data_IF_552256335145
#
_entry.id   IF_552256335145
#
_cell.length_a   1.000
_cell.length_b   1.000
_cell.length_c   1.000
_cell.angle_alpha   90.00
_cell.angle_beta   90.00
_cell.angle_gamma   90.00
#
_symmetry.space_group_name_H-M   'P 1'
#
loop_
_entity.id
_entity.type
_entity.pdbx_description
1 polymer ?
#
# COMPACT_ATOMS: atom_id res chain seq x y z
N UNK A 1 15.07 7.89 11.79
CA UNK A 1 14.26 7.44 11.11
C UNK A 1 13.94 6.39 9.92
N UNK A 2 12.60 5.95 10.37
CA UNK A 2 12.04 4.68 10.65
C UNK A 2 11.76 4.14 8.95
N UNK A 3 11.62 5.07 8.52
CA UNK A 3 10.82 4.35 6.86
C UNK A 3 12.47 4.66 5.37
N UNK A 4 13.21 5.09 6.15
CA UNK A 4 14.45 5.47 5.28
C UNK A 4 14.17 6.82 4.86
N UNK A 5 15.05 7.29 4.20
CA UNK A 5 15.49 8.86 3.88
C UNK A 5 14.04 9.28 2.55
N UNK A 6 14.27 8.01 1.43
CA UNK A 6 13.05 8.19 0.38
C UNK A 6 12.13 7.60 0.80
N UNK A 7 11.66 6.52 1.46
CA UNK A 7 10.45 6.07 1.96
C UNK A 7 11.37 4.40 1.56
N UNK A 8 12.08 4.15 1.28
CA UNK A 8 12.48 2.84 0.51
C UNK A 8 12.56 1.78 1.88
N UNK A 9 12.23 2.14 3.16
CA UNK A 9 11.96 1.26 4.28
C UNK A 9 13.51 0.56 4.86
N UNK A 10 13.61 0.60 6.06
CA UNK A 10 14.90 0.04 6.73
C UNK A 10 15.00 -1.51 6.81
N UNK A 11 16.15 -2.34 6.50
CA UNK A 11 16.79 -3.30 6.64
C UNK A 11 17.59 -3.52 7.58
N UNK A 12 16.82 -4.30 8.84
CA UNK A 12 18.63 -4.95 9.42
C UNK A 12 18.86 -3.70 10.85
N UNK A 13 18.37 -2.65 11.53
CA UNK A 13 18.63 -1.84 12.34
C UNK A 13 18.55 -2.53 13.85
N UNK A 14 20.35 -2.55 14.37
CA UNK A 14 20.62 -3.09 15.18
C UNK A 14 19.93 -2.91 16.31
N UNK A 15 19.35 -2.90 17.17
CA UNK A 15 18.17 -3.10 18.19
C UNK A 15 16.78 -3.08 17.82
N UNK A 16 16.47 -3.30 16.49
CA UNK A 16 14.53 -3.80 16.40
C UNK A 16 14.17 -4.58 16.90
N UNK A 17 14.62 -5.12 17.90
CA UNK A 17 13.69 -6.41 18.67
C UNK A 17 12.14 -6.54 18.49
N UNK A 18 11.83 -5.57 17.81
CA UNK A 18 10.42 -5.13 17.05
C UNK A 18 10.80 -6.06 15.81
N UNK A 19 9.65 -7.08 15.48
CA UNK A 19 9.48 -8.15 14.18
C UNK A 19 9.19 -6.70 13.11
N UNK A 20 8.88 -5.53 13.03
CA UNK A 20 8.68 -4.71 12.60
C UNK A 20 9.86 -4.25 10.97
N UNK A 21 9.82 -4.87 9.86
CA UNK A 21 10.71 -4.29 9.27
C UNK A 21 10.34 -3.27 9.14
N UNK A 22 10.88 -2.00 8.81
CA UNK A 22 9.72 -0.62 9.01
C UNK A 22 9.79 -0.54 7.39
N UNK A 23 8.36 -0.48 7.34
CA UNK A 23 7.59 -0.88 6.22
C UNK A 23 7.92 0.07 4.62
N UNK A 24 8.37 -0.50 3.65
CA UNK A 24 8.64 0.33 2.42
C UNK A 24 7.30 1.01 2.16
N UNK A 25 7.23 2.64 2.12
CA UNK A 25 6.47 3.24 1.79
C UNK A 25 6.47 4.19 0.36
N UNK A 26 7.45 4.08 -0.61
CA UNK A 26 7.71 4.32 -1.92
C UNK A 26 9.23 3.34 -2.80
N UNK A 27 8.71 3.65 -3.96
CA UNK A 27 9.72 2.93 -4.55
C UNK A 27 9.24 1.27 -5.01
N UNK A 28 7.78 0.90 -4.78
CA UNK A 28 7.66 -0.19 -4.67
C UNK A 28 7.38 -0.62 -6.33
N UNK A 29 7.73 -1.72 -6.82
CA UNK A 29 7.96 -1.66 -8.68
C UNK A 29 6.81 -3.36 -8.68
N UNK A 30 6.27 -3.51 -7.68
CA UNK A 30 4.99 -4.58 -7.62
C UNK A 30 3.67 -4.43 -8.47
N UNK A 31 3.34 -5.56 -9.01
CA UNK A 31 2.22 -6.11 -9.31
C UNK A 31 1.42 -6.24 -8.05
N UNK A 32 0.07 -6.28 -7.93
CA UNK A 32 -0.62 -6.70 -7.13
C UNK A 32 -0.29 -8.08 -7.02
N UNK A 33 -0.47 -8.48 -5.48
CA UNK A 33 0.32 -10.03 -4.98
C UNK A 33 -0.67 -11.27 -6.04
N UNK A 34 -2.21 -10.89 -5.94
CA UNK A 34 -3.10 -11.66 -6.75
C UNK A 34 -2.80 -11.54 -8.40
N UNK A 35 -1.72 -10.78 -9.18
CA UNK A 35 -1.65 -11.06 -10.43
C UNK A 35 0.03 -11.28 -10.70
N UNK A 36 0.41 -12.21 -9.57
CA UNK A 36 1.28 -13.13 -9.85
C UNK A 36 0.63 -14.21 -10.88
N UNK A 37 1.58 -13.93 -12.29
CA UNK A 37 1.77 -15.20 -13.09
C UNK A 37 2.54 -15.85 -12.69
N UNK A 38 2.78 -17.37 -12.93
CA UNK A 38 3.58 -18.59 -12.41
C UNK A 38 5.13 -18.28 -12.16
N UNK A 39 4.98 -18.15 -10.50
CA UNK A 39 6.32 -17.89 -10.02
C UNK A 39 7.32 -17.66 -10.29
N UNK A 40 8.50 -17.01 -11.33
CA UNK A 40 9.43 -17.33 -12.13
C UNK A 40 10.57 -16.90 -11.10
N UNK A 41 11.10 -17.77 -10.55
CA UNK A 41 12.18 -17.79 -9.40
C UNK A 41 13.67 -16.87 -9.84
N UNK A 42 13.35 -16.61 -11.05
CA UNK A 42 14.17 -15.47 -11.66
C UNK A 42 14.03 -14.12 -11.74
N UNK A 43 12.52 -13.77 -11.13
CA UNK A 43 11.61 -12.38 -11.53
C UNK A 43 12.79 -11.49 -10.28
N UNK A 44 12.81 -10.72 -10.35
CA UNK A 44 13.12 -9.61 -9.40
C UNK A 44 12.40 -9.78 -8.44
N UNK A 45 12.66 -9.75 -6.90
CA UNK A 45 11.88 -9.64 -5.84
C UNK A 45 10.56 -8.55 -5.88
N UNK A 46 9.25 -9.07 -5.49
CA UNK A 46 8.43 -8.49 -5.77
C UNK A 46 8.92 -7.40 -4.42
N UNK A 47 8.52 -5.93 -4.60
CA UNK A 47 8.49 -4.78 -3.97
C UNK A 47 7.00 -4.40 -3.53
N UNK A 48 6.48 -5.08 -2.82
CA UNK A 48 5.22 -4.19 -2.36
C UNK A 48 5.02 -3.19 -1.23
N UNK A 49 5.13 -2.42 -1.80
CA UNK A 49 4.41 -0.60 -0.68
C UNK A 49 3.30 -1.03 -0.34
N UNK A 50 2.46 -0.36 0.66
CA UNK A 50 1.07 0.13 1.30
C UNK A 50 0.24 0.26 0.22
N UNK A 51 0.52 1.02 -0.71
CA UNK A 51 0.09 2.22 -2.18
C UNK A 51 -0.27 0.76 -3.24
N UNK A 52 0.45 -0.26 -2.92
CA UNK A 52 0.33 -1.13 -4.38
C UNK A 52 -0.98 -2.33 -3.45
N UNK A 53 -1.15 -2.25 -2.17
CA UNK A 53 -1.98 -3.50 -1.57
C UNK A 53 -3.24 -2.76 -0.89
N UNK A 54 -3.41 -1.38 -0.64
CA UNK A 54 -4.92 -1.16 0.09
C UNK A 54 -5.64 -0.35 -1.31
N UNK A 55 -6.76 -0.79 -0.93
CA UNK A 55 -7.62 0.18 -2.38
C UNK A 55 -8.27 1.32 -2.07
N UNK A 56 -8.13 2.09 -1.18
CA UNK A 56 -8.35 3.82 -1.05
C UNK A 56 -7.02 4.54 -0.66
N UNK A 57 -6.88 5.84 -1.02
CA UNK A 57 -5.78 6.21 -0.81
C UNK A 57 -6.04 6.75 0.47
N UNK A 58 -7.39 6.96 0.99
CA UNK A 58 -7.80 7.32 2.26
C UNK A 58 -7.50 6.75 3.42
N UNK A 59 -7.22 5.26 3.31
CA UNK A 59 -6.48 4.24 4.14
C UNK A 59 -5.00 4.61 4.66
N UNK A 60 -4.53 5.46 3.29
CA UNK A 60 -3.29 5.93 4.24
C UNK A 60 -3.04 6.92 4.53
N UNK A 61 -4.21 8.07 4.09
CA UNK A 61 -3.91 9.26 5.11
C UNK A 61 -4.38 8.62 6.68
N UNK A 62 -5.34 8.45 6.87
CA UNK A 62 -6.01 7.98 7.98
C UNK A 62 -4.82 6.84 8.68
N UNK A 63 -4.11 6.00 8.19
CA UNK A 63 -3.10 5.04 9.10
C UNK A 63 -1.84 6.47 9.11
N UNK A 64 -1.12 7.58 8.56
CA UNK A 64 -0.40 8.44 8.70
C UNK A 64 -1.87 9.19 10.02
N UNK A 65 -2.64 9.84 9.50
CA UNK A 65 -3.31 10.41 11.05
C UNK A 65 -3.26 10.12 12.19
N UNK A 66 -3.64 8.31 12.26
CA UNK A 66 -4.09 8.00 13.35
C UNK A 66 -2.58 7.03 14.06
N UNK A 67 -2.30 6.44 13.59
CA UNK A 67 -0.33 5.84 13.85
C UNK A 67 0.51 6.31 13.88
N UNK A 68 0.34 7.38 13.16
CA UNK A 68 1.96 8.00 12.76
C UNK A 68 2.02 9.36 13.28
N UNK A 69 3.23 9.75 13.98
CA UNK A 69 4.34 8.68 13.79
C UNK A 69 4.45 7.92 15.09
N UNK A 70 5.57 7.08 14.46
CA UNK A 70 5.79 6.10 15.52
C UNK A 70 6.07 6.59 16.98
N UNK A 71 5.59 6.35 18.03
CA UNK A 71 5.59 7.18 19.66
C UNK A 71 5.05 8.33 19.34
N UNK A 72 4.66 8.81 18.39
CA UNK A 72 4.06 10.42 18.49
C UNK A 72 2.41 10.30 17.69
N UNK A 73 1.91 9.14 17.69
CA UNK A 73 0.45 8.85 16.76
C UNK A 73 -0.73 10.28 16.96
N UNK A 74 -1.12 10.26 15.78
CA UNK A 74 -1.92 11.70 16.34
C UNK A 74 -1.72 13.29 16.47
N UNK A 75 -0.26 13.30 16.50
CA UNK A 75 0.43 14.56 16.65
C UNK A 75 0.24 15.30 15.63
N UNK A 76 0.21 14.91 13.61
CA UNK A 76 0.08 15.79 13.31
C UNK A 76 -1.08 16.56 12.90
N UNK A 77 -1.02 17.78 11.91
CA UNK A 77 -2.17 18.60 11.58
C UNK A 77 -2.54 17.59 10.29
N UNK A 78 -4.01 17.77 9.59
CA UNK A 78 -4.31 17.57 8.67
C UNK A 78 -3.38 17.85 7.62
N UNK A 79 -2.78 18.89 7.13
CA UNK A 79 -2.25 19.50 5.98
C UNK A 79 -0.88 18.70 5.89
N UNK A 80 -0.42 18.20 6.85
CA UNK A 80 1.11 17.23 7.03
C UNK A 80 1.01 16.07 6.51
N UNK A 81 -0.60 16.03 7.71
CA UNK A 81 -0.85 14.23 6.67
C UNK A 81 -1.36 14.21 5.30
N UNK A 82 -1.97 15.22 4.96
CA UNK A 82 -1.96 15.46 3.29
C UNK A 82 -0.72 15.61 2.21
N UNK A 83 0.08 16.22 2.98
CA UNK A 83 1.49 16.23 2.56
C UNK A 83 2.20 15.03 2.46
N UNK A 84 2.04 14.32 3.42
CA UNK A 84 2.67 12.63 3.76
C UNK A 84 1.88 12.37 2.44
N UNK A 85 1.11 12.13 2.78
CA UNK A 85 0.37 11.06 1.85
C UNK A 85 0.40 11.08 0.69
N UNK A 86 0.55 12.16 -0.01
CA UNK A 86 1.13 13.19 -1.17
C UNK A 86 2.38 12.65 -1.96
N UNK A 87 3.20 12.83 -0.74
CA UNK A 87 4.68 12.22 -1.02
C UNK A 87 4.38 10.62 -1.16
N UNK A 88 4.07 10.02 -0.17
CA UNK A 88 3.87 7.90 -0.41
C UNK A 88 3.46 7.57 -1.71
N UNK A 89 2.24 8.66 -2.03
CA UNK A 89 1.53 8.02 -3.60
C UNK A 89 2.40 8.70 -4.71
N UNK A 90 3.25 9.83 -4.88
CA UNK A 90 4.24 10.24 -5.52
C UNK A 90 5.40 9.37 -5.88
N UNK A 91 5.50 8.85 -4.74
CA UNK A 91 6.88 7.93 -4.60
C UNK A 91 6.68 6.20 -4.80
N UNK A 92 5.56 6.00 -5.22
CA UNK A 92 5.06 5.29 -5.65
C UNK A 92 4.24 5.55 -7.10
N UNK A 93 4.78 6.60 -8.15
CA UNK A 93 4.26 6.80 -9.16
C UNK A 93 2.78 6.66 -9.96
N UNK A 94 1.98 6.99 -8.48
CA UNK A 94 0.52 7.22 -8.43
C UNK A 94 -0.44 8.32 -8.85
N UNK A 95 0.35 9.21 -8.78
CA UNK A 95 0.11 10.84 -8.35
C UNK A 95 1.71 11.75 -9.36
N UNK A 96 1.48 13.06 -10.07
CA UNK A 96 2.74 13.82 -10.58
C UNK A 96 3.33 14.57 -9.16
N UNK A 97 4.38 15.38 -9.69
CA UNK A 97 5.27 15.79 -8.25
C UNK A 97 4.17 16.98 -8.03
N UNK A 98 3.53 17.69 -9.05
CA UNK A 98 2.87 18.71 -9.14
C UNK A 98 1.29 18.26 -8.10
N UNK A 99 0.72 17.49 -8.42
CA UNK A 99 -0.71 16.87 -7.61
C UNK A 99 -0.78 17.67 -6.60
N UNK A 100 -1.75 18.15 -6.07
CA UNK A 100 -2.05 18.93 -5.02
C UNK A 100 -3.29 17.50 -4.14
N UNK A 101 -2.95 17.42 -2.66
CA UNK A 101 -3.72 16.17 -2.53
C UNK A 101 -4.76 16.82 -1.31
N UNK A 102 -5.71 16.91 -1.12
CA UNK A 102 -6.22 17.69 -0.46
C UNK A 102 -7.99 16.71 -0.01
N UNK A 103 -9.02 17.09 0.62
CA UNK A 103 -10.16 16.29 0.99
C UNK A 103 -10.93 15.73 0.24
N UNK A 104 -10.97 16.73 -1.15
CA UNK A 104 -11.94 16.53 -2.67
C UNK A 104 -10.70 15.89 -3.50
N UNK A 105 -9.61 15.80 -3.61
CA UNK A 105 -8.64 15.58 -5.04
C UNK A 105 -8.11 13.99 -4.45
N UNK A 106 -7.83 13.68 -3.20
CA UNK A 106 -7.35 12.30 -2.48
C UNK A 106 -8.15 11.44 -2.70
N UNK A 107 -9.80 10.92 -2.43
CA UNK A 107 -10.45 10.80 -2.58
C UNK A 107 -10.54 10.04 -4.41
N UNK A 108 -10.31 10.79 -5.52
CA UNK A 108 -9.96 10.40 -6.83
C UNK A 108 -8.87 9.69 -6.98
N UNK A 109 -7.94 9.51 -6.44
CA UNK A 109 -6.57 8.82 -6.71
C UNK A 109 -7.13 7.24 -6.66
N UNK A 110 -6.86 6.39 -7.72
CA UNK A 110 -7.32 5.10 -8.21
C UNK A 110 -6.08 4.32 -7.69
N UNK A 111 -6.13 3.54 -6.31
CA UNK A 111 -5.08 2.78 -6.21
C UNK A 111 -4.82 1.12 -7.08
N UNK A 112 -4.02 0.52 -7.35
CA UNK A 112 -3.62 -0.26 -8.51
C UNK A 112 -4.83 -1.78 -7.74
N UNK A 113 -4.82 -2.03 -6.59
CA UNK A 113 -5.50 -2.74 -5.82
C UNK A 113 -7.13 -2.35 -5.50
N UNK A 114 -7.83 -1.68 -6.25
CA UNK A 114 -8.95 -1.07 -5.94
C UNK A 114 -9.86 -2.15 -5.83
N UNK A 115 -10.17 -3.18 -6.78
CA UNK A 115 -11.19 -3.76 -7.02
C UNK A 115 -10.74 -5.22 -6.96
N UNK A 116 -9.73 -5.57 -6.33
CA UNK A 116 -8.84 -6.69 -5.96
C UNK A 116 -9.77 -7.44 -4.26
N UNK A 117 -10.45 -6.98 -3.47
CA UNK A 117 -10.73 -7.49 -2.21
C UNK A 117 -12.10 -8.39 -2.27
N UNK A 118 -12.79 -7.91 -3.27
CA UNK A 118 -14.27 -8.37 -3.09
C UNK A 118 -14.84 -8.18 -4.54
N UNK A 119 -15.38 -9.76 -4.87
CA UNK A 119 -16.16 -10.04 -6.28
C UNK A 119 -17.17 -8.76 -6.35
N UNK A 120 -17.56 -8.44 -7.87
CA UNK A 120 -18.44 -7.48 -7.84
C UNK A 120 -20.14 -7.65 -7.49
N UNK A 121 -19.76 -9.00 -7.88
CA UNK A 121 -21.25 -10.07 -6.88
C UNK A 121 -20.99 -10.61 -5.70
N UNK A 122 -22.25 -9.97 -4.60
CA UNK A 122 -22.17 -10.70 -3.07
C UNK A 122 -22.65 -12.32 -3.31
N UNK A 123 -23.47 -12.07 -4.43
CA UNK A 123 -23.53 -13.69 -4.81
C UNK A 123 -22.55 -14.81 -5.06
N UNK A 124 -21.45 -14.20 -5.73
CA UNK A 124 -19.94 -15.00 -5.99
C UNK A 124 -19.15 -15.21 -4.34
N UNK A 125 -19.39 -14.43 -3.60
CA UNK A 125 -18.53 -15.17 -2.43
C UNK A 125 -18.86 -16.24 -2.02
N UNK A 126 -19.90 -16.79 -2.21
CA UNK A 126 -20.26 -18.32 -1.83
C UNK A 126 -19.87 -18.98 -2.49
N UNK A 127 -19.95 -18.63 -3.98
CA UNK A 127 -19.41 -20.05 -4.87
C UNK A 127 -17.71 -20.12 -4.72
N UNK A 128 -17.63 -21.24 -4.59
CA UNK A 128 -16.38 -21.43 -4.16
C UNK A 128 -15.30 -21.30 -5.88
N UNK A 129 -15.70 -21.52 -7.20
CA UNK A 129 -15.45 -21.54 -8.46
C UNK A 129 -15.40 -20.43 -9.09
N UNK A 130 -15.94 -19.06 -8.60
CA UNK A 130 -16.26 -17.95 -8.99
C UNK A 130 -15.19 -17.46 -8.20
N UNK A 131 -15.04 -17.54 -6.68
CA UNK A 131 -14.25 -17.18 -6.05
C UNK A 131 -12.53 -16.63 -6.07
N UNK A 132 -11.93 -17.29 -7.28
CA UNK A 132 -10.98 -17.20 -7.95
C UNK A 132 -10.23 -18.48 -6.84
N UNK A 133 -10.00 -18.51 -6.14
CA UNK A 133 -9.30 -18.85 -4.29
C UNK A 133 -9.39 -20.55 -5.19
N UNK A 134 -9.19 -21.41 -6.19
CA UNK A 134 -9.13 -22.82 -5.88
C UNK A 134 -7.39 -22.97 -6.10
N UNK A 135 -6.93 -21.86 -5.94
CA UNK A 135 -5.08 -22.56 -5.64
C UNK A 135 -4.37 -21.85 -4.04
N UNK A 136 -3.74 -22.49 -3.61
CA UNK A 136 -4.13 -22.49 -1.95
C UNK A 136 -2.79 -21.17 -1.93
N UNK A 137 -2.61 -20.29 -2.23
CA UNK A 137 -2.10 -19.06 -2.38
C UNK A 137 -3.05 -17.60 -2.66
N UNK A 138 -4.53 -17.79 -2.82
CA UNK A 138 -5.63 -17.03 -2.89
C UNK A 138 -5.79 -16.63 -4.46
N UNK A 139 -4.97 -16.83 -5.70
CA UNK A 139 -5.31 -15.92 -6.75
C UNK A 139 -7.00 -15.79 -7.33
N UNK A 140 -7.27 -14.78 -7.31
CA UNK A 140 -8.07 -14.05 -7.50
C UNK A 140 -7.89 -13.75 -9.06
N UNK A 141 -8.78 -14.00 -10.45
CA UNK A 141 -8.80 -13.63 -11.47
C UNK A 141 -9.28 -12.42 -11.22
#
# INVERSE_FOLDING_TARGET
>A
MCHGQNGEGITGAPSSQTFFKAARLGGGNATPKWQSGPRDPNAPPEIISGSFYFAFPTTIWNAIAVYMPQFRAGSLTPDEVYSLTAYVLFKNNLIKEEDVMDRETLPKVRLPNRDAFVPNRIEDLQDWDKRGCRLPYGVCP
#
